data_IF_689003806912
#
_entry.id   IF_689003806912
#
_cell.length_a   1.000
_cell.length_b   1.000
_cell.length_c   1.000
_cell.angle_alpha   90.00
_cell.angle_beta   90.00
_cell.angle_gamma   90.00
#
_symmetry.space_group_name_H-M   'P 1'
#
loop_
_entity.id
_entity.type
_entity.pdbx_description
1 polymer ?
#
# COMPACT_ATOMS: atom_id res chain seq x y z
N UNK A 1 -0.93 4.58 5.97
CA UNK A 1 0.31 4.17 5.85
C UNK A 1 0.48 3.24 3.98
N UNK A 2 -0.44 3.33 3.26
CA UNK A 2 -0.39 2.61 2.25
C UNK A 2 -0.25 3.62 1.23
N UNK A 3 0.83 4.10 0.84
CA UNK A 3 0.96 5.37 -0.53
C UNK A 3 1.38 6.25 0.43
N UNK A 4 3.00 6.45 1.68
CA UNK A 4 3.50 7.99 1.79
C UNK A 4 4.80 6.72 1.99
N UNK A 5 5.49 6.16 1.59
CA UNK A 5 6.44 6.08 1.86
C UNK A 5 7.27 6.89 0.37
N UNK A 6 8.82 6.79 0.62
CA UNK A 6 9.37 7.70 -0.72
C UNK A 6 9.46 7.10 -1.93
N UNK A 7 10.00 5.23 -2.03
CA UNK A 7 9.98 4.89 -2.77
C UNK A 7 8.36 4.83 -4.03
N UNK A 8 7.16 4.95 -3.13
CA UNK A 8 5.67 5.24 -3.92
C UNK A 8 5.48 6.65 -4.54
N UNK A 9 6.50 7.48 -4.50
CA UNK A 9 6.69 9.21 -4.69
C UNK A 9 7.69 9.40 -5.54
N UNK A 10 8.87 8.62 -5.74
CA UNK A 10 10.19 8.63 -6.52
C UNK A 10 9.91 8.77 -7.88
N UNK A 11 10.69 9.85 -8.65
CA UNK A 11 10.41 9.99 -9.74
C UNK A 11 11.81 8.89 -10.98
N UNK A 12 12.22 8.37 -9.53
CA UNK A 12 13.63 7.49 -10.78
C UNK A 12 13.16 6.29 -10.42
N UNK A 13 12.28 5.74 -9.88
CA UNK A 13 11.53 4.44 -10.39
C UNK A 13 10.18 4.76 -11.21
N UNK A 14 10.22 5.96 -11.82
CA UNK A 14 8.94 5.30 -13.07
C UNK A 14 9.40 4.62 -14.22
N UNK A 15 11.12 4.52 -14.10
CA UNK A 15 11.67 4.01 -15.44
C UNK A 15 11.50 2.44 -15.14
N UNK A 16 11.49 1.75 -13.42
CA UNK A 16 11.13 0.57 -13.37
C UNK A 16 9.83 -0.19 -13.07
N UNK A 17 8.60 0.92 -12.78
CA UNK A 17 7.40 0.47 -12.55
C UNK A 17 6.42 1.00 -13.40
N UNK A 18 5.21 0.03 -13.44
CA UNK A 18 4.39 0.51 -14.20
C UNK A 18 3.42 1.47 -13.41
N UNK A 19 3.41 1.22 -11.76
CA UNK A 19 2.15 2.07 -10.81
C UNK A 19 2.80 3.31 -11.09
N UNK A 20 1.34 4.17 -11.40
CA UNK A 20 1.55 5.89 -11.51
C UNK A 20 1.83 6.23 -9.55
N UNK A 21 2.59 7.08 -9.59
CA UNK A 21 3.05 8.18 -8.00
C UNK A 21 2.07 8.04 -7.16
N UNK A 22 2.28 8.41 -6.01
CA UNK A 22 1.04 8.03 -4.90
C UNK A 22 0.38 9.27 -5.46
N UNK A 23 0.90 10.26 -5.83
CA UNK A 23 -0.14 11.98 -5.87
C UNK A 23 -0.90 11.58 -7.29
N UNK A 24 -0.87 10.51 -8.41
CA UNK A 24 -1.59 10.73 -9.23
C UNK A 24 -3.18 10.06 -9.19
N UNK A 25 -3.28 9.52 -7.86
CA UNK A 25 -4.85 9.22 -7.50
C UNK A 25 -5.63 10.34 -7.40
N UNK A 26 -6.74 11.00 -7.86
CA UNK A 26 -7.77 11.76 -7.14
C UNK A 26 -8.54 11.35 -5.99
N UNK A 27 -9.23 12.08 -4.86
CA UNK A 27 -10.02 11.51 -3.78
C UNK A 27 -11.38 10.87 -4.88
N UNK A 28 -11.75 10.02 -4.50
CA UNK A 28 -12.91 9.50 -4.81
C UNK A 28 -14.08 10.07 -4.38
N UNK A 29 -15.16 10.57 -5.63
CA UNK A 29 -16.46 11.52 -4.64
C UNK A 29 -17.29 9.87 -4.07
N UNK A 30 -17.88 10.20 -3.48
CA UNK A 30 -19.04 9.32 -3.16
C UNK A 30 -20.14 8.90 -3.97
N UNK A 31 -20.53 7.55 -4.03
CA UNK A 31 -21.56 7.42 -5.31
C UNK A 31 -22.71 6.53 -4.54
N UNK A 32 -23.66 6.11 -5.14
CA UNK A 32 -24.61 5.54 -4.83
C UNK A 32 -24.01 4.03 -4.74
N UNK A 33 -23.88 3.28 -5.77
CA UNK A 33 -22.99 1.99 -5.81
C UNK A 33 -22.15 1.61 -4.41
N UNK A 34 -21.37 3.22 -4.07
CA UNK A 34 -20.84 3.16 -2.92
C UNK A 34 -21.04 4.23 -1.52
N UNK A 35 -21.75 3.71 -0.44
CA UNK A 35 -22.27 5.16 -0.05
C UNK A 35 -20.90 5.65 0.56
N UNK A 36 -20.25 5.82 1.12
CA UNK A 36 -18.58 6.33 2.09
C UNK A 36 -19.23 7.90 1.91
N UNK A 37 -19.21 8.14 2.99
CA UNK A 37 -19.78 9.89 3.32
C UNK A 37 -18.76 10.35 3.23
N UNK A 38 -18.15 10.34 3.32
CA UNK A 38 -16.28 11.15 3.45
C UNK A 38 -15.24 10.97 1.84
N UNK A 39 -15.61 10.45 0.72
CA UNK A 39 -14.73 10.02 -0.21
C UNK A 39 -13.94 8.80 0.38
N UNK A 40 -13.18 8.63 -0.74
CA UNK A 40 -12.23 7.33 -0.18
C UNK A 40 -10.91 7.65 -1.43
N UNK A 41 -10.06 6.77 -0.84
CA UNK A 41 -8.66 6.68 -1.26
C UNK A 41 -8.45 5.56 -1.86
N UNK A 42 -9.01 4.63 -2.21
CA UNK A 42 -8.99 3.11 -2.59
C UNK A 42 -10.40 2.77 -3.24
N UNK A 43 -10.36 2.36 -4.52
CA UNK A 43 -12.09 2.08 -5.10
C UNK A 43 -11.86 0.64 -4.84
N UNK A 44 -11.35 -0.52 -4.49
CA UNK A 44 -12.21 -1.63 -4.26
C UNK A 44 -12.11 -2.13 -2.62
N UNK A 45 -11.75 -1.61 -1.62
CA UNK A 45 -11.84 -1.68 -0.14
C UNK A 45 -11.72 -0.09 0.76
N UNK A 46 -12.77 -0.62 1.33
CA UNK A 46 -12.62 0.45 3.28
C UNK A 46 -11.35 0.31 3.59
N UNK A 47 -10.80 1.73 4.19
CA UNK A 47 -9.58 2.17 4.61
C UNK A 47 -8.98 1.02 5.70
N UNK A 48 -9.92 0.76 6.81
CA UNK A 48 -9.80 -0.01 7.89
C UNK A 48 -9.47 -1.61 7.41
N UNK A 49 -10.51 -2.22 6.24
CA UNK A 49 -10.17 -3.28 6.38
C UNK A 49 -8.76 -3.57 5.30
N UNK A 50 -8.48 -2.20 4.53
CA UNK A 50 -6.85 -2.52 4.10
C UNK A 50 -5.90 -2.32 4.60
N UNK A 51 -6.18 -1.83 6.13
CA UNK A 51 -5.34 -1.19 7.19
C UNK A 51 -5.38 -2.80 7.89
N UNK A 52 -5.93 -3.64 7.95
CA UNK A 52 -5.85 -5.22 8.93
C UNK A 52 -4.77 -6.04 8.29
N UNK A 53 -4.34 -6.69 9.08
CA UNK A 53 -3.04 -7.47 9.31
C UNK A 53 -2.75 -8.28 7.87
N UNK A 54 -4.12 -9.08 8.21
CA UNK A 54 -4.47 -9.77 7.04
C UNK A 54 -4.63 -8.96 5.92
N UNK A 55 -4.93 -8.13 5.52
CA UNK A 55 -4.73 -7.57 3.89
C UNK A 55 -3.35 -6.92 3.79
N UNK A 56 -2.97 -6.12 5.19
CA UNK A 56 -1.61 -4.96 4.90
C UNK A 56 -0.96 -5.58 6.06
N UNK A 57 0.25 -7.01 5.68
CA UNK A 57 1.30 -7.50 6.41
C UNK A 57 2.11 -6.38 7.54
N UNK A 58 2.73 -5.43 6.48
CA UNK A 58 3.08 -4.50 7.37
C UNK A 58 2.88 -4.12 8.62
N UNK A 59 1.51 -3.78 8.68
CA UNK A 59 0.71 -3.13 10.21
C UNK A 59 0.91 -4.43 11.32
N UNK A 60 1.14 -5.60 10.96
CA UNK A 60 1.25 -6.32 12.15
C UNK A 60 2.69 -5.57 13.25
N UNK A 61 2.44 -6.15 14.33
CA UNK A 61 3.17 -5.44 15.30
C UNK A 61 4.64 -6.54 15.69
N UNK A 62 4.58 -7.91 15.46
CA UNK A 62 5.51 -8.89 14.76
C UNK A 62 5.27 -10.15 14.00
N UNK A 63 6.32 -10.71 13.54
CA UNK A 63 5.77 -11.82 12.67
C UNK A 63 6.36 -12.81 13.45
N UNK A 64 6.67 -12.92 15.09
CA UNK A 64 6.96 -13.57 15.85
C UNK A 64 6.48 -15.03 15.72
N UNK A 65 7.29 -16.14 15.12
CA UNK A 65 6.63 -17.61 14.96
C UNK A 65 5.73 -17.89 13.80
N UNK A 66 6.01 -16.99 12.71
CA UNK A 66 6.16 -17.04 11.50
C UNK A 66 7.06 -18.36 10.71
N UNK A 67 6.90 -18.80 9.53
CA UNK A 67 8.11 -19.65 9.14
C UNK A 67 9.28 -18.70 8.73
N UNK A 68 10.17 -19.67 7.90
CA UNK A 68 11.19 -18.39 7.68
C UNK A 68 11.12 -17.75 5.87
N UNK A 69 11.20 -16.94 5.98
CA UNK A 69 10.40 -15.94 4.84
C UNK A 69 11.98 -15.53 3.70
N UNK A 70 11.50 -15.75 2.52
CA UNK A 70 12.43 -15.15 1.67
C UNK A 70 11.40 -13.78 1.18
N UNK A 71 12.12 -12.90 1.30
CA UNK A 71 11.25 -11.28 0.52
C UNK A 71 12.11 -10.70 -0.92
N UNK A 72 11.61 -11.14 -2.01
CA UNK A 72 12.25 -10.62 -3.28
C UNK A 72 11.86 -8.91 -3.12
N UNK A 73 12.80 -8.38 -3.45
CA UNK A 73 12.63 -6.75 -3.46
C UNK A 73 12.80 -6.64 -5.08
N UNK A 74 12.88 -5.87 -6.04
CA UNK A 74 12.80 -5.06 -7.15
C UNK A 74 13.11 -3.75 -7.35
N UNK A 75 13.21 -2.68 -8.04
CA UNK A 75 13.25 -1.33 -8.18
C UNK A 75 12.22 -0.42 -7.92
N UNK A 76 10.93 -1.13 -7.91
CA UNK A 76 9.62 -1.14 -7.81
C UNK A 76 9.21 0.00 -6.66
N UNK A 77 8.27 0.60 -6.50
CA UNK A 77 7.50 1.67 -5.59
C UNK A 77 6.71 1.26 -4.59
N UNK A 78 6.70 -0.86 -4.88
CA UNK A 78 6.16 -1.31 -3.33
C UNK A 78 7.56 -0.81 -2.71
N UNK A 79 8.73 -1.70 -3.29
CA UNK A 79 10.05 -1.67 -2.67
C UNK A 79 9.99 -1.81 -0.86
N UNK A 80 9.69 -0.22 -0.52
CA UNK A 80 9.93 0.18 0.74
C UNK A 80 8.89 -0.28 1.45
N UNK A 81 7.70 -0.96 1.19
CA UNK A 81 6.52 -1.64 1.95
C UNK A 81 7.33 -2.97 2.33
N UNK A 82 7.86 -3.30 1.10
CA UNK A 82 8.48 -4.48 1.70
C UNK A 82 10.03 -4.69 2.70
N UNK A 83 11.10 -3.61 2.41
CA UNK A 83 11.88 -3.60 3.46
C UNK A 83 11.37 -3.18 4.57
N UNK A 84 10.23 -2.84 4.91
CA UNK A 84 9.86 -2.56 6.35
C UNK A 84 8.70 -3.75 7.30
N UNK A 85 8.94 -4.49 6.65
CA UNK A 85 8.46 -5.82 7.03
C UNK A 85 9.31 -5.99 8.01
N UNK A 86 8.63 -5.85 9.53
CA UNK A 86 9.49 -6.14 10.99
C UNK A 86 9.45 -8.04 11.00
N UNK A 87 10.67 -8.86 10.65
CA UNK A 87 10.33 -10.40 11.22
C UNK A 87 10.70 -10.18 12.52
#
# INVERSE_FOLDING_TARGET
MTRCMPSESSKIIEQFDYIPPANFYPKLKPSEAWPAKNGRYWHYAENNAILHPLASPITTPSWKGSCPLCIILSEERLRDSGRILRL
#
